data_IF_272700072661
#
_entry.id   IF_272700072661
#
_cell.length_a   1.000
_cell.length_b   1.000
_cell.length_c   1.000
_cell.angle_alpha   90.00
_cell.angle_beta   90.00
_cell.angle_gamma   90.00
#
_symmetry.space_group_name_H-M   'P 1'
#
loop_
_entity.id
_entity.type
_entity.pdbx_description
1 polymer ?
#
# COMPACT_ATOMS: atom_id res chain seq x y z
N UNK A 1 18.84 17.76 -6.26
CA UNK A 1 17.46 18.87 -5.11
C UNK A 1 17.45 18.47 -3.92
N UNK A 2 17.74 19.11 -2.53
CA UNK A 2 17.78 18.51 -1.43
C UNK A 2 16.02 19.41 -1.48
N UNK A 3 15.16 18.35 -0.58
CA UNK A 3 13.81 19.29 -0.54
C UNK A 3 14.44 19.09 1.00
N UNK A 4 14.52 20.27 1.68
CA UNK A 4 14.31 20.84 2.86
C UNK A 4 13.39 20.47 3.72
N UNK A 5 11.66 21.26 3.05
CA UNK A 5 10.60 21.60 3.64
C UNK A 5 9.58 20.18 3.22
N UNK A 6 8.73 19.63 4.26
CA UNK A 6 7.36 18.79 4.02
C UNK A 6 6.56 19.32 2.73
N UNK A 7 6.68 20.03 2.27
CA UNK A 7 5.79 20.44 1.15
C UNK A 7 6.71 20.04 -0.44
N UNK A 8 7.82 20.00 -0.10
CA UNK A 8 8.62 19.82 -1.28
C UNK A 8 9.14 18.35 -1.50
N UNK A 9 8.89 17.63 -0.40
CA UNK A 9 9.57 16.53 -0.75
C UNK A 9 7.85 15.70 -0.99
N UNK A 10 6.72 16.00 -0.74
CA UNK A 10 5.29 15.19 -1.38
C UNK A 10 5.56 16.10 -2.78
N UNK A 11 5.83 17.27 -2.79
CA UNK A 11 5.94 16.90 -4.11
C UNK A 11 6.79 16.33 -5.23
N UNK A 12 7.75 15.65 -4.43
CA UNK A 12 8.42 14.32 -5.31
C UNK A 12 7.83 13.40 -5.64
N UNK A 13 6.67 12.86 -4.57
CA UNK A 13 5.88 11.80 -4.73
C UNK A 13 4.91 11.26 -5.35
N UNK A 14 4.96 10.46 -6.35
CA UNK A 14 3.86 10.65 -7.57
C UNK A 14 2.25 10.07 -6.74
N UNK A 15 2.23 9.72 -5.49
CA UNK A 15 0.82 9.82 -4.78
C UNK A 15 1.00 10.41 -3.39
N UNK A 16 1.12 12.19 -4.05
CA UNK A 16 0.91 13.19 -2.70
C UNK A 16 -0.66 12.68 -1.70
N UNK A 17 -2.04 12.39 -1.74
CA UNK A 17 -2.50 12.71 -1.22
C UNK A 17 -2.99 11.51 0.19
N UNK A 18 -1.74 10.50 0.25
CA UNK A 18 -1.02 9.65 0.78
C UNK A 18 -0.69 10.04 2.44
N UNK A 19 -1.68 10.21 3.58
CA UNK A 19 -1.82 10.37 5.24
C UNK A 19 -0.36 9.47 5.31
N UNK A 20 -0.61 7.92 5.09
CA UNK A 20 0.33 7.48 5.62
C UNK A 20 1.68 7.43 5.20
N UNK A 21 2.50 7.83 3.47
CA UNK A 21 3.56 8.18 3.14
C UNK A 21 4.33 9.13 3.79
N UNK A 22 3.18 10.41 3.81
CA UNK A 22 3.72 11.46 4.25
C UNK A 22 3.97 11.63 5.18
N UNK A 23 3.90 11.16 6.24
CA UNK A 23 4.18 11.36 8.22
C UNK A 23 4.77 10.37 7.48
N UNK A 24 5.44 8.82 7.17
CA UNK A 24 6.67 8.40 7.24
C UNK A 24 7.82 9.09 6.31
N UNK A 25 7.70 9.37 5.10
CA UNK A 25 8.25 9.94 4.42
C UNK A 25 9.39 11.11 5.38
N UNK A 26 8.71 12.04 6.42
CA UNK A 26 9.30 12.74 7.32
C UNK A 26 9.97 12.17 7.94
N UNK A 27 9.89 11.57 8.74
CA UNK A 27 10.39 10.34 9.53
C UNK A 27 11.83 10.07 8.91
N UNK A 28 12.11 9.44 8.06
CA UNK A 28 12.91 8.73 7.37
C UNK A 28 13.73 9.58 6.60
N UNK A 29 13.52 10.67 6.13
CA UNK A 29 14.01 11.83 5.52
C UNK A 29 15.02 12.57 7.05
N UNK A 30 14.26 12.68 8.37
CA UNK A 30 15.23 12.84 9.38
C UNK A 30 16.18 12.17 9.63
N UNK A 31 15.97 10.90 9.40
CA UNK A 31 16.61 9.87 9.84
C UNK A 31 17.77 9.44 8.66
N UNK A 32 17.54 10.11 7.82
CA UNK A 32 18.85 10.04 6.65
C UNK A 32 18.44 8.24 5.90
N UNK A 33 17.40 7.47 6.20
CA UNK A 33 17.26 6.26 6.00
C UNK A 33 16.88 5.64 4.42
N UNK A 34 17.76 5.98 3.80
CA UNK A 34 17.70 5.68 2.07
C UNK A 34 17.10 4.34 1.34
N UNK A 35 16.87 3.36 2.54
CA UNK A 35 16.64 2.35 2.26
C UNK A 35 14.96 2.28 2.30
N UNK A 36 14.65 2.88 3.35
CA UNK A 36 13.26 3.35 4.17
C UNK A 36 12.41 4.29 2.85
N UNK A 37 13.26 4.96 2.58
CA UNK A 37 12.97 6.65 1.58
C UNK A 37 12.54 5.55 0.32
N UNK A 38 13.35 4.95 -0.22
CA UNK A 38 12.97 3.83 -1.61
C UNK A 38 11.94 3.43 -1.31
N UNK A 39 11.41 2.43 -0.45
CA UNK A 39 10.12 1.81 0.20
C UNK A 39 9.26 3.07 -0.21
N UNK A 40 9.23 3.51 0.22
CA UNK A 40 8.09 4.41 0.78
C UNK A 40 7.44 5.32 -1.04
N UNK A 41 8.73 5.88 -1.52
CA UNK A 41 8.34 5.98 -3.29
C UNK A 41 8.26 4.89 -3.77
N UNK A 42 8.46 3.68 -3.61
CA UNK A 42 7.86 2.72 -4.04
C UNK A 42 6.48 2.64 -3.95
N UNK A 43 5.79 2.70 -2.99
CA UNK A 43 4.83 2.38 -2.19
C UNK A 43 3.78 3.45 -3.19
N UNK A 44 4.04 4.59 -3.18
CA UNK A 44 3.06 5.59 -3.39
C UNK A 44 3.30 5.22 -4.83
N UNK A 45 4.14 4.59 -5.45
CA UNK A 45 4.16 4.25 -6.99
C UNK A 45 3.11 3.02 -7.17
N UNK A 46 2.99 2.32 -6.56
CA UNK A 46 1.97 1.21 -6.31
C UNK A 46 0.78 1.82 -5.99
N UNK A 47 0.70 2.51 -5.25
CA UNK A 47 -0.60 3.41 -4.52
C UNK A 47 -1.26 3.63 -5.96
N UNK A 48 -0.60 4.66 -6.92
CA UNK A 48 -0.79 5.29 -7.82
C UNK A 48 -1.25 4.46 -8.80
N UNK A 49 -0.34 3.81 -9.07
CA UNK A 49 -0.85 2.63 -10.19
C UNK A 49 -2.04 1.80 -9.77
N UNK A 50 -2.68 1.34 -9.01
CA UNK A 50 -3.99 1.22 -8.50
C UNK A 50 -5.14 1.89 -8.71
N UNK A 51 -5.15 2.95 -8.53
CA UNK A 51 -5.81 3.85 -9.19
C UNK A 51 -6.40 4.38 -10.74
N UNK A 52 -5.10 3.79 -11.82
CA UNK A 52 -5.25 3.70 -12.94
C UNK A 52 -6.39 3.03 -13.71
N UNK A 53 -7.16 3.67 -14.46
CA UNK A 53 -7.93 3.26 -15.39
C UNK A 53 -7.43 2.15 -16.29
N UNK A 54 -8.37 1.16 -16.68
CA UNK A 54 -7.79 0.26 -18.03
C UNK A 54 -7.67 0.97 -19.31
N UNK A 55 -8.15 1.90 -19.70
CA UNK A 55 -7.81 2.65 -20.81
C UNK A 55 -6.32 3.34 -20.69
N UNK A 56 -6.04 3.64 -19.43
CA UNK A 56 -4.28 4.30 -19.33
C UNK A 56 -3.70 3.32 -18.83
N UNK A 57 -3.79 2.34 -19.49
CA UNK A 57 -2.20 0.67 -19.28
C UNK A 57 -1.75 0.77 -19.96
N UNK A 58 -0.95 1.53 -20.39
CA UNK A 58 0.27 2.39 -21.23
C UNK A 58 1.44 2.42 -21.03
N UNK A 59 2.29 2.02 -21.22
CA UNK A 59 3.93 2.85 -20.85
C UNK A 59 4.13 4.27 -20.77
N UNK A 60 3.48 5.00 -21.75
CA UNK A 60 3.94 6.28 -22.40
C UNK A 60 3.30 7.12 -21.09
N UNK A 61 1.93 6.88 -21.39
CA UNK A 61 0.75 7.48 -20.13
C UNK A 61 1.33 7.26 -18.71
N UNK A 62 1.43 5.79 -18.27
CA UNK A 62 2.05 5.65 -17.05
C UNK A 62 3.48 6.62 -16.41
N UNK A 63 4.66 6.43 -17.46
CA UNK A 63 5.49 7.18 -17.19
C UNK A 63 5.44 8.95 -16.74
N UNK A 64 4.08 9.53 -17.79
CA UNK A 64 3.67 10.65 -16.98
C UNK A 64 3.07 10.73 -15.68
N UNK A 65 2.23 9.46 -15.80
CA UNK A 65 0.96 9.72 -14.42
C UNK A 65 2.09 9.62 -13.02
N UNK A 66 3.13 8.80 -13.05
CA UNK A 66 3.78 8.33 -12.28
C UNK A 66 5.13 9.50 -12.03
N UNK A 67 5.09 10.20 -12.81
CA UNK A 67 6.71 11.39 -12.70
C UNK A 67 7.65 10.85 -13.41
N UNK A 68 7.80 10.14 -14.15
CA UNK A 68 9.14 9.63 -15.00
C UNK A 68 10.25 9.15 -13.79
N UNK A 69 9.35 7.70 -13.43
CA UNK A 69 9.85 6.92 -13.19
C UNK A 69 11.16 5.79 -13.58
N UNK A 70 12.06 5.74 -13.20
CA UNK A 70 12.83 4.60 -13.60
C UNK A 70 12.46 4.04 -15.07
N UNK A 71 12.94 3.49 -16.30
CA UNK A 71 12.09 2.77 -17.11
C UNK A 71 11.72 1.16 -16.79
N UNK A 72 13.07 0.89 -15.88
CA UNK A 72 12.53 -0.62 -15.20
C UNK A 72 11.67 -0.93 -14.38
N UNK A 73 10.80 0.16 -13.68
CA UNK A 73 9.84 0.68 -12.61
C UNK A 73 8.42 0.36 -13.33
N UNK A 74 8.34 0.88 -14.86
CA UNK A 74 7.23 1.10 -15.56
C UNK A 74 7.42 -0.53 -15.98
N UNK A 75 8.34 -0.98 -16.72
CA UNK A 75 8.55 -2.35 -17.49
C UNK A 75 8.04 -3.39 -16.82
N UNK A 76 8.77 -2.87 -14.93
CA UNK A 76 8.41 -3.69 -13.87
C UNK A 76 6.86 -4.21 -13.59
N UNK A 77 6.03 -3.02 -13.67
CA UNK A 77 4.88 -2.93 -13.09
C UNK A 77 3.73 -3.29 -14.53
N UNK A 78 4.14 -3.15 -15.74
CA UNK A 78 3.27 -4.13 -16.49
C UNK A 78 3.41 -5.52 -16.68
N UNK A 79 4.71 -5.70 -16.36
CA UNK A 79 5.12 -7.13 -16.26
C UNK A 79 4.64 -7.84 -15.54
N UNK A 80 4.25 -7.24 -14.39
CA UNK A 80 3.79 -7.92 -12.79
C UNK A 80 2.19 -7.56 -12.09
N UNK A 81 1.51 -6.92 -12.80
CA UNK A 81 0.27 -6.53 -12.31
C UNK A 81 -0.24 -6.36 -13.56
N UNK A 82 -0.22 -5.98 -15.01
CA UNK A 82 -1.24 -6.49 -15.81
C UNK A 82 -1.03 -7.76 -16.70
N UNK A 83 -1.97 -8.00 -17.08
CA UNK A 83 -2.12 -9.35 -18.01
C UNK A 83 -2.32 -8.89 -19.49
N UNK A 84 -1.61 -9.57 -20.42
CA UNK A 84 -1.22 -8.99 -21.74
C UNK A 84 -2.20 -10.03 -22.65
N UNK A 85 -2.97 -8.82 -23.42
CA UNK A 85 -3.88 -9.42 -24.45
C UNK A 85 -4.03 -8.66 -25.91
N UNK A 86 -4.70 -9.68 -26.67
CA UNK A 86 -4.67 -9.19 -27.72
C UNK A 86 -5.65 -8.43 -27.77
N UNK A 87 -5.56 -7.14 -28.66
CA UNK A 87 -6.46 -6.49 -29.19
C UNK A 87 -6.42 -6.47 -30.82
N UNK A 88 -7.27 -6.91 -31.72
CA UNK A 88 -6.70 -6.98 -32.85
C UNK A 88 -5.18 -7.34 -33.07
N UNK A 89 -4.93 -6.84 -33.93
CA UNK A 89 -3.25 -7.22 -34.41
C UNK A 89 -1.91 -6.54 -33.36
N UNK A 90 -3.02 -6.09 -31.90
CA UNK A 90 -1.87 -5.62 -31.35
C UNK A 90 -1.96 -5.99 -30.09
N UNK A 91 -0.78 -6.20 -29.42
CA UNK A 91 -0.77 -6.87 -27.97
C UNK A 91 -0.94 -5.41 -26.96
N UNK A 92 -1.88 -5.50 -26.08
CA UNK A 92 -1.86 -4.54 -25.19
C UNK A 92 -2.06 -4.33 -23.73
N UNK A 93 -2.07 -4.13 -22.21
CA UNK A 93 -1.60 -4.66 -21.32
C UNK A 93 -2.70 -4.07 -20.33
N UNK A 94 -3.34 -4.75 -20.05
CA UNK A 94 -5.15 -4.76 -19.77
C UNK A 94 -4.86 -5.33 -18.08
N UNK A 95 -5.66 -3.96 -17.06
CA UNK A 95 -5.61 -4.20 -15.45
C UNK A 95 -7.04 -5.19 -15.39
N UNK A 96 -6.76 -6.53 -14.57
CA UNK A 96 -8.51 -7.32 -14.44
C UNK A 96 -8.06 -6.79 -13.01
N UNK A 97 -9.62 -6.85 -12.06
CA UNK A 97 -9.22 -7.11 -10.60
C UNK A 97 -8.07 -8.14 -9.80
N UNK A 98 -7.99 -8.77 -10.19
CA UNK A 98 -7.07 -9.58 -9.41
C UNK A 98 -6.05 -8.97 -9.66
N UNK A 99 -5.59 -8.32 -10.71
CA UNK A 99 -3.88 -7.57 -10.81
C UNK A 99 -4.42 -5.86 -10.23
N UNK A 100 -4.95 -5.78 -9.49
CA UNK A 100 -5.15 -4.69 -8.80
C UNK A 100 -5.30 -5.26 -7.03
N UNK A 101 -5.46 -6.54 -7.01
CA UNK A 101 -5.74 -7.11 -5.83
C UNK A 101 -4.13 -7.48 -5.94
N UNK A 102 -3.67 -8.01 -6.60
CA UNK A 102 -2.08 -8.33 -6.49
C UNK A 102 -1.06 -6.74 -6.08
N UNK A 103 -1.58 -5.90 -6.87
CA UNK A 103 -0.92 -4.39 -6.37
C UNK A 103 -1.14 -4.12 -4.85
N UNK A 104 -2.26 -4.18 -4.96
CA UNK A 104 -2.39 -3.93 -3.36
C UNK A 104 -1.74 -4.94 -2.25
N UNK A 105 -2.00 -5.82 -2.33
CA UNK A 105 -0.96 -6.95 -1.53
C UNK A 105 0.33 -6.35 -1.40
N UNK A 106 0.73 -6.23 -2.44
CA UNK A 106 2.24 -5.77 -2.46
C UNK A 106 2.35 -4.25 -1.78
N UNK A 107 1.61 -3.54 -2.00
CA UNK A 107 1.63 -2.32 -1.57
C UNK A 107 1.62 -2.49 -0.27
N UNK A 108 0.31 -3.35 0.56
CA UNK A 108 0.64 -3.56 2.08
C UNK A 108 1.60 -4.31 2.69
N UNK A 109 2.46 -4.80 1.91
CA UNK A 109 3.35 -6.06 2.39
C UNK A 109 4.72 -5.07 2.19
N UNK A 110 4.61 -3.71 1.48
CA UNK A 110 5.64 -2.80 1.88
C UNK A 110 5.58 -2.04 3.16
N UNK A 111 4.27 -1.45 2.95
CA UNK A 111 3.33 -1.02 4.03
C UNK A 111 4.04 -1.74 5.88
N UNK A 112 3.96 -3.06 5.97
CA UNK A 112 3.91 -3.55 6.72
C UNK A 112 5.40 -3.56 7.36
N UNK A 113 6.47 -3.37 5.98
CA UNK A 113 7.90 -3.77 5.81
C UNK A 113 8.30 -2.38 6.97
N UNK A 114 8.04 -1.23 5.95
CA UNK A 114 8.04 0.16 6.48
C UNK A 114 7.19 0.49 8.21
N UNK A 115 6.82 -0.16 8.62
CA UNK A 115 6.44 -0.18 10.23
C UNK A 115 6.78 -1.17 11.08
N UNK A 116 7.69 -1.88 10.81
CA UNK A 116 8.20 -2.72 11.52
C UNK A 116 7.41 -4.43 11.49
N UNK A 117 6.82 -4.02 10.83
CA UNK A 117 5.72 -5.25 10.59
C UNK A 117 4.64 -5.54 11.80
N UNK A 118 3.80 -3.97 11.56
CA UNK A 118 2.75 -3.61 12.86
C UNK A 118 2.44 -2.33 12.34
N UNK A 119 1.35 -2.45 11.37
CA UNK A 119 0.42 -1.70 10.55
C UNK A 119 -0.64 -1.47 11.07
N UNK A 120 -1.14 0.29 11.20
CA UNK A 120 -2.62 0.75 11.58
C UNK A 120 -3.06 0.35 10.05
N UNK A 121 -4.44 -0.58 9.91
CA UNK A 121 -5.48 -0.44 8.83
C UNK A 121 -6.00 0.83 8.59
N UNK A 122 -6.47 1.54 9.16
CA UNK A 122 -7.09 2.64 8.64
C UNK A 122 -6.68 3.79 7.91
N UNK A 123 -5.69 4.61 7.70
CA UNK A 123 -5.26 5.37 7.02
C UNK A 123 -4.85 4.72 5.61
N UNK A 124 -4.08 3.56 5.53
CA UNK A 124 -4.13 2.45 4.49
C UNK A 124 -5.41 2.56 3.82
N UNK A 125 -6.91 2.21 4.33
CA UNK A 125 -7.94 2.15 3.46
C UNK A 125 -8.31 3.63 3.37
N UNK A 126 -8.44 4.50 3.97
CA UNK A 126 -8.19 5.97 3.09
C UNK A 126 -7.41 5.99 2.10
N UNK A 127 -6.29 6.56 1.65
CA UNK A 127 -5.41 6.37 0.63
C UNK A 127 -5.65 5.48 -0.31
N UNK A 128 -5.89 4.05 0.11
CA UNK A 128 -6.14 3.10 -1.44
C UNK A 128 -7.75 2.99 -1.69
N UNK A 129 -8.54 4.11 -0.85
CA UNK A 129 -10.19 4.31 -1.10
C UNK A 129 -10.34 2.44 -1.31
N UNK A 130 -10.02 1.88 0.07
CA UNK A 130 -10.49 0.25 0.02
C UNK A 130 -11.63 0.41 1.41
N UNK A 131 -12.17 -0.14 0.91
CA UNK A 131 -13.45 -0.43 2.31
C UNK A 131 -12.61 -1.17 3.73
N UNK A 132 -13.20 -0.49 4.95
CA UNK A 132 -12.27 -1.10 6.19
C UNK A 132 -12.16 -2.44 5.90
N UNK A 133 -13.52 -3.16 5.45
CA UNK A 133 -13.55 -4.57 5.79
C UNK A 133 -12.69 -5.03 4.60
N UNK A 134 -12.32 -4.87 3.56
CA UNK A 134 -11.55 -5.59 2.49
C UNK A 134 -10.30 -4.99 2.50
N UNK A 135 -9.69 -3.99 2.99
CA UNK A 135 -8.50 -3.75 3.64
C UNK A 135 -8.10 -5.12 4.62
N UNK A 136 -8.85 -5.26 5.46
CA UNK A 136 -8.86 -6.25 6.89
C UNK A 136 -8.61 -7.58 6.10
N UNK A 137 -9.00 -7.87 5.20
CA UNK A 137 -9.41 -9.36 4.56
C UNK A 137 -7.79 -9.46 3.82
N UNK A 138 -7.49 -8.40 3.00
CA UNK A 138 -6.16 -8.30 1.85
C UNK A 138 -5.17 -8.65 3.64
N UNK A 139 -4.74 -7.88 4.54
CA UNK A 139 -4.41 -7.86 5.49
C UNK A 139 -4.24 -9.31 5.92
N UNK A 140 -5.11 -10.19 6.30
CA UNK A 140 -5.43 -11.59 6.77
C UNK A 140 -4.87 -12.16 5.77
N UNK A 141 -5.28 -12.40 4.57
CA UNK A 141 -4.74 -13.15 3.66
C UNK A 141 -3.04 -12.92 3.57
N UNK A 142 -2.31 -12.04 3.81
CA UNK A 142 -0.74 -12.33 4.43
C UNK A 142 -0.26 -12.86 5.44
N UNK A 143 -1.35 -12.99 5.92
CA UNK A 143 -0.87 -13.71 7.61
C UNK A 143 -0.71 -12.45 8.83
N UNK A 144 -1.34 -11.48 8.61
CA UNK A 144 -1.28 -10.56 9.34
C UNK A 144 -2.37 -11.00 10.68
N UNK A 145 -2.22 -10.84 11.97
CA UNK A 145 -2.96 -11.07 13.00
C UNK A 145 -3.89 -9.83 13.09
N UNK A 146 -5.05 -9.43 13.48
CA UNK A 146 -5.92 -8.56 13.11
C UNK A 146 -6.16 -8.34 14.96
N UNK A 147 -5.46 -7.59 15.41
CA UNK A 147 -5.80 -6.49 17.30
C UNK A 147 -6.68 -5.49 17.46
N UNK A 148 -7.23 -5.53 18.30
CA UNK A 148 -7.76 -4.68 19.15
C UNK A 148 -6.52 -3.57 19.65
N UNK A 149 -6.11 -2.06 19.33
CA UNK A 149 -5.20 -1.76 19.79
C UNK A 149 -5.33 -2.00 21.77
N UNK A 150 -4.42 -2.43 22.20
CA UNK A 150 -4.25 -2.53 23.35
C UNK A 150 -3.35 -1.24 24.50
N UNK A 151 -3.54 -1.59 25.51
CA UNK A 151 -3.51 0.06 26.77
C UNK A 151 -1.86 0.37 25.87
N UNK A 152 -1.03 -0.37 26.49
CA UNK A 152 0.74 -0.35 25.53
C UNK A 152 0.91 0.63 24.15
N UNK A 153 0.11 -0.06 23.10
CA UNK A 153 -0.01 0.56 22.28
C UNK A 153 -0.79 1.66 21.90
N UNK A 154 -2.19 2.27 22.58
CA UNK A 154 -2.77 2.87 22.87
C UNK A 154 -1.66 4.47 23.19
N UNK A 155 -1.02 4.33 24.52
CA UNK A 155 0.16 5.13 25.33
C UNK A 155 1.09 5.50 24.17
N UNK A 156 1.71 4.49 23.43
CA UNK A 156 2.74 4.91 22.59
C UNK A 156 2.22 5.69 21.16
N UNK A 157 0.78 5.85 20.80
CA UNK A 157 0.17 6.36 19.86
C UNK A 157 -0.71 7.90 20.33
N UNK A 158 -0.26 7.95 22.18
CA UNK A 158 -0.65 9.18 22.48
C UNK A 158 -2.35 9.03 22.06
N UNK A 159 -3.24 8.24 22.73
CA UNK A 159 -4.54 7.94 22.59
C UNK A 159 -4.89 7.53 23.49
N UNK A 160 -6.16 7.87 24.34
CA UNK A 160 -6.30 7.35 25.95
C UNK A 160 -7.22 5.88 25.20
N UNK A 161 -6.67 5.10 26.32
CA UNK A 161 -7.53 2.96 25.44
C UNK A 161 -8.97 3.29 25.31
N UNK A 162 -9.92 4.20 26.08
CA UNK A 162 -11.12 4.51 26.35
C UNK A 162 -11.57 4.94 24.55
N UNK A 163 -10.60 6.09 24.00
CA UNK A 163 -10.73 6.43 22.65
C UNK A 163 -10.13 5.97 21.72
N UNK A 164 -9.47 4.68 22.11
CA UNK A 164 -8.96 3.60 20.96
C UNK A 164 -10.27 2.51 20.83
N UNK A 165 -10.74 2.31 22.09
CA UNK A 165 -12.01 1.48 21.91
C UNK A 165 -12.87 2.15 21.33
N UNK A 166 -13.36 3.39 21.13
CA UNK A 166 -14.21 4.09 21.00
C UNK A 166 -14.22 4.26 19.17
N UNK A 167 -13.15 4.81 19.11
CA UNK A 167 -12.45 4.70 17.27
C UNK A 167 -12.85 3.32 16.95
N UNK A 168 -12.69 2.04 17.44
CA UNK A 168 -12.61 0.86 16.94
C UNK A 168 -11.24 0.56 16.21
N UNK A 169 -10.16 1.17 16.95
CA UNK A 169 -8.63 1.14 16.12
C UNK A 169 -8.19 0.04 16.15
N UNK A 170 -7.34 -0.72 15.30
CA UNK A 170 -7.04 -1.99 14.84
C UNK A 170 -5.63 -1.90 14.91
N UNK A 171 -5.21 -3.10 14.96
CA UNK A 171 -3.71 -3.02 14.59
C UNK A 171 -3.06 -4.06 13.94
N UNK A 172 -2.63 -4.36 12.45
CA UNK A 172 -2.03 -5.31 11.79
C UNK A 172 -1.00 -5.60 12.01
N UNK A 173 -0.91 -7.15 12.75
CA UNK A 173 0.75 -7.43 13.29
C UNK A 173 0.88 -8.55 12.11
N UNK A 174 1.85 -8.93 11.80
CA UNK A 174 2.94 -9.98 11.25
C UNK A 174 3.55 -10.78 11.79
N UNK A 175 2.83 -11.75 12.66
CA UNK A 175 3.88 -12.48 14.18
C UNK A 175 4.86 -13.65 13.38
N UNK A 176 5.61 -14.27 13.81
CA UNK A 176 6.16 -15.51 13.61
C UNK A 176 5.58 -16.00 14.97
N UNK A 177 5.32 -17.64 14.38
CA UNK A 177 5.13 -18.61 13.20
C UNK A 177 4.02 -17.86 12.34
N UNK A 178 3.92 -17.86 11.06
CA UNK A 178 3.15 -17.30 10.36
C UNK A 178 1.80 -18.17 9.96
N UNK A 179 0.54 -17.25 10.51
CA UNK A 179 -0.84 -17.93 10.85
C UNK A 179 -1.31 -17.70 9.49
N UNK A 180 -2.03 -18.82 8.72
CA UNK A 180 -2.97 -17.87 7.46
C UNK A 180 -4.20 -18.54 7.63
N UNK A 181 -5.09 -17.53 7.12
CA UNK A 181 -6.47 -18.11 7.74
C UNK A 181 -7.03 -19.56 6.92
N UNK A 182 -7.77 -19.95 7.85
CA UNK A 182 -8.15 -21.62 7.48
C UNK A 182 -9.42 -21.22 6.36
N UNK A 183 -8.98 -22.02 5.43
CA UNK A 183 -10.15 -21.64 4.04
C UNK A 183 -11.34 -22.20 4.36
N UNK A 184 -12.41 -21.39 4.13
CA UNK A 184 -13.91 -21.74 4.50
C UNK A 184 -14.69 -23.13 4.15
N UNK A 185 -14.88 -24.09 5.15
CA UNK A 185 -15.74 -25.05 4.97
C UNK A 185 -16.63 -24.67 4.05
N UNK A 186 -16.56 -24.47 3.09
CA UNK A 186 -17.88 -24.84 2.21
C UNK A 186 -18.95 -25.99 2.69
N UNK A 187 -20.23 -25.25 3.39
CA UNK A 187 -21.22 -26.68 3.51
C UNK A 187 -21.64 -27.13 2.41
N UNK A 188 -21.09 -28.26 2.49
CA UNK A 188 -21.81 -29.24 1.48
C UNK A 188 -23.43 -29.16 1.27
N UNK A 189 -23.42 -28.58 0.55
CA UNK A 189 -25.63 -28.80 0.08
C UNK A 189 -25.45 -29.82 -0.63
#
# INVERSE_FOLDING_TARGET
MEATSKEQMISCLPFQTSSFVNDRMQQAAAAKDVNRLRELVYLAILMRFRTVRGKDVNADILNKLLWNPPPAIISGLLRRFTETVVDGKQQIHKITPRSKDKATNYALALALRIDDYNVDPAPLAADMEIGPIKIIEHLRSLGCRIEAVGRSASEAIGVSPAEAKAKRMRRAALTVPLSFPEPRKNRKT
#
